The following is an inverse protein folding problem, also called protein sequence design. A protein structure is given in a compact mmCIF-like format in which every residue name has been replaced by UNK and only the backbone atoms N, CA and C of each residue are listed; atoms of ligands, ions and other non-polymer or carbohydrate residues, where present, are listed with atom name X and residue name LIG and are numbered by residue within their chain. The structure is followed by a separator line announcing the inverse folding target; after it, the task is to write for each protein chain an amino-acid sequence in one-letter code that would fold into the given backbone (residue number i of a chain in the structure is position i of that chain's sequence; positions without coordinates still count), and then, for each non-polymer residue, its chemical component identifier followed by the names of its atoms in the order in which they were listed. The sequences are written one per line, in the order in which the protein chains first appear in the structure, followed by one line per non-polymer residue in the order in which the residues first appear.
data_IF_513193112067
#
_entry.id   IF_513193112067
#
_cell.length_a   1.000
_cell.length_b   1.000
_cell.length_c   1.000
_cell.angle_alpha   90.00
_cell.angle_beta   90.00
_cell.angle_gamma   90.00
#
_symmetry.space_group_name_H-M   'P 1'
#
loop_
_entity.id
_entity.type
_entity.pdbx_description
1 polymer ?
#
# COMPACT_ATOMS: atom_id res chain seq x y z
N UNK A 1 47.03 47.69 3.77
CA UNK A 1 45.34 47.97 4.57
C UNK A 1 44.45 46.57 4.91
N UNK A 2 45.35 45.74 5.66
CA UNK A 2 45.21 46.18 7.38
C UNK A 2 43.76 46.04 7.63
N UNK A 3 43.08 44.87 8.42
CA UNK A 3 43.47 43.82 9.24
C UNK A 3 42.92 42.46 9.81
N UNK A 4 43.04 41.49 9.54
CA UNK A 4 42.43 40.34 10.02
C UNK A 4 42.94 40.48 11.56
N UNK A 5 41.61 40.02 12.61
CA UNK A 5 42.40 39.44 14.17
C UNK A 5 41.02 38.68 14.24
N UNK A 6 41.82 37.45 14.53
CA UNK A 6 41.80 35.96 15.43
C UNK A 6 41.98 36.86 17.04
N UNK A 7 40.85 36.36 17.87
CA UNK A 7 41.37 35.85 19.58
C UNK A 7 40.63 34.77 20.06
N UNK A 8 41.42 33.90 20.80
CA UNK A 8 41.10 32.51 21.72
C UNK A 8 41.72 32.74 22.54
N UNK A 9 42.13 31.74 23.49
CA UNK A 9 40.79 31.73 24.31
C UNK A 9 41.34 31.84 26.28
N UNK A 10 40.38 31.50 27.12
CA UNK A 10 40.37 31.80 28.28
C UNK A 10 40.55 30.65 29.43
N UNK A 11 41.70 30.03 30.15
CA UNK A 11 41.44 28.67 31.00
C UNK A 11 40.79 29.29 32.19
N UNK A 12 40.14 28.63 33.28
CA UNK A 12 40.71 27.44 34.55
C UNK A 12 39.58 27.16 35.35
N UNK A 13 39.29 25.68 35.32
CA UNK A 13 39.58 24.87 36.67
C UNK A 13 38.53 25.45 37.47
N UNK A 14 38.19 23.45 38.07
CA UNK A 14 37.91 23.54 39.35
C UNK A 14 36.34 23.35 39.67
N UNK A 15 35.76 22.31 40.33
CA UNK A 15 36.71 21.48 41.45
C UNK A 15 35.42 20.10 41.67
N UNK A 16 35.69 18.79 42.39
CA UNK A 16 35.23 17.43 42.68
C UNK A 16 34.03 17.25 43.63
N UNK A 17 33.67 16.24 43.06
CA UNK A 17 33.25 14.74 44.19
C UNK A 17 32.60 15.46 45.63
N UNK A 18 31.23 14.19 45.95
CA UNK A 18 31.77 13.27 45.64
C UNK A 18 30.34 12.14 45.80
N UNK A 19 30.77 10.65 45.17
CA UNK A 19 29.76 9.78 45.43
C UNK A 19 28.90 9.27 46.53
N UNK A 20 27.41 8.77 46.57
CA UNK A 20 26.90 7.71 47.41
C UNK A 20 26.94 6.26 46.89
N UNK A 21 26.55 5.32 47.00
CA UNK A 21 26.39 3.80 46.82
C UNK A 21 25.25 3.06 47.37
N UNK A 22 24.49 2.24 47.06
CA UNK A 22 24.15 0.75 47.91
C UNK A 22 22.52 0.89 47.39
N UNK A 23 21.26 0.56 46.97
CA UNK A 23 21.76 -0.91 47.53
C UNK A 23 20.67 -2.03 46.42
N UNK A 24 20.79 -2.76 45.97
CA UNK A 24 19.90 -3.69 45.63
C UNK A 24 18.88 -4.23 45.66
N UNK A 25 17.49 -4.61 44.92
CA UNK A 25 16.32 -4.89 45.55
C UNK A 25 16.24 -6.24 44.43
N UNK A 26 15.49 -7.25 45.26
CA UNK A 26 15.37 -8.64 44.48
C UNK A 26 14.43 -8.88 43.34
N UNK A 27 14.19 -9.71 42.91
CA UNK A 27 13.89 -10.38 41.82
C UNK A 27 12.77 -10.93 42.16
N UNK A 28 11.60 -10.53 41.22
CA UNK A 28 10.50 -11.14 41.44
C UNK A 28 9.77 -11.80 40.57
N UNK A 29 9.48 -13.61 40.54
CA UNK A 29 9.51 -14.58 39.96
C UNK A 29 7.95 -14.76 39.37
N UNK A 30 7.37 -13.90 38.69
CA UNK A 30 6.41 -14.38 37.97
C UNK A 30 5.91 -14.01 36.44
N UNK A 31 6.93 -14.63 36.10
CA UNK A 31 7.04 -14.63 34.29
C UNK A 31 6.43 -16.24 34.11
N UNK A 32 5.10 -15.79 34.22
CA UNK A 32 3.93 -16.50 33.18
C UNK A 32 3.44 -15.92 31.85
N UNK A 33 4.66 -15.88 31.06
CA UNK A 33 4.03 -15.18 29.59
C UNK A 33 3.04 -15.64 28.88
N UNK A 34 1.93 -15.24 29.12
CA UNK A 34 1.26 -15.34 27.72
C UNK A 34 1.87 -14.94 26.12
N UNK A 35 1.71 -16.22 25.61
CA UNK A 35 2.38 -16.21 24.25
C UNK A 35 1.19 -14.75 23.63
N UNK A 36 2.35 -13.89 23.16
CA UNK A 36 1.74 -12.65 22.81
C UNK A 36 1.70 -13.57 20.90
N UNK A 37 0.39 -13.11 20.40
CA UNK A 37 0.23 -13.67 18.98
C UNK A 37 1.34 -13.02 18.51
N UNK A 38 1.85 -13.93 17.55
CA UNK A 38 3.01 -13.37 16.54
C UNK A 38 2.24 -12.41 15.16
N UNK A 39 3.21 -11.28 14.87
CA UNK A 39 2.46 -10.37 13.89
C UNK A 39 1.75 -10.93 12.96
N UNK A 40 2.18 -11.91 12.44
CA UNK A 40 1.61 -13.00 11.29
C UNK A 40 0.04 -13.19 11.80
N UNK A 41 -0.51 -13.64 12.55
CA UNK A 41 -1.14 -13.73 13.17
C UNK A 41 -2.19 -12.66 13.17
N UNK A 42 -1.57 -11.56 13.58
CA UNK A 42 -2.43 -10.09 14.02
C UNK A 42 -3.09 -9.92 12.46
N UNK A 43 -2.09 -10.11 11.77
CA UNK A 43 -2.33 -9.53 9.93
C UNK A 43 -3.51 -10.20 8.97
N UNK A 44 -3.59 -11.63 9.18
CA UNK A 44 -4.01 -12.67 8.54
C UNK A 44 -5.47 -12.49 9.41
N UNK A 45 -5.51 -12.24 10.71
CA UNK A 45 -7.25 -11.71 11.36
C UNK A 45 -7.29 -10.75 11.23
N UNK A 46 -6.79 -9.30 10.97
CA UNK A 46 -7.68 -8.46 10.37
C UNK A 46 -7.74 -8.09 9.00
N UNK A 47 -7.08 -8.95 7.87
CA UNK A 47 -7.55 -9.13 6.61
C UNK A 47 -8.61 -9.91 6.27
N UNK A 48 -9.02 -10.95 7.25
CA UNK A 48 -10.19 -11.86 7.65
C UNK A 48 -11.33 -10.49 7.93
N UNK A 49 -10.80 -10.18 9.06
CA UNK A 49 -12.32 -8.91 9.46
C UNK A 49 -12.31 -7.93 8.80
N UNK A 50 -11.12 -7.38 7.84
CA UNK A 50 -11.39 -6.31 6.23
C UNK A 50 -12.25 -6.89 5.56
N UNK A 51 -11.96 -8.03 4.92
CA UNK A 51 -13.22 -9.00 4.05
C UNK A 51 -14.10 -8.88 3.93
N UNK A 52 -14.76 -9.15 5.61
CA UNK A 52 -16.41 -9.44 5.66
C UNK A 52 -16.94 -8.02 6.17
N UNK A 53 -16.11 -6.98 5.98
CA UNK A 53 -16.75 -5.54 6.46
C UNK A 53 -16.99 -4.99 4.88
N UNK A 54 -16.09 -5.46 4.25
CA UNK A 54 -15.80 -4.89 2.91
C UNK A 54 -17.27 -5.40 1.45
N UNK A 55 -17.54 -6.66 1.76
CA UNK A 55 -18.16 -7.54 1.19
C UNK A 55 -19.73 -7.23 1.63
N UNK A 56 -19.76 -6.63 3.13
CA UNK A 56 -20.63 -6.43 3.65
C UNK A 56 -21.33 -5.00 3.28
N UNK A 57 -20.38 -4.15 3.03
CA UNK A 57 -20.79 -2.89 2.23
C UNK A 57 -21.00 -3.06 0.61
N UNK A 58 -21.00 -3.45 0.33
CA UNK A 58 -21.69 -3.96 -1.49
C UNK A 58 -22.49 -3.78 -1.99
N UNK A 59 -23.42 -3.20 -2.79
CA UNK A 59 -24.28 -2.94 -3.85
C UNK A 59 -24.74 -4.48 -4.63
N UNK A 60 -25.86 -5.04 -4.64
CA UNK A 60 -26.47 -5.82 -5.73
C UNK A 60 -26.99 -5.21 -7.17
N UNK A 61 -27.22 -4.81 -8.30
CA UNK A 61 -27.73 -4.32 -9.33
C UNK A 61 -28.42 -5.85 -9.62
N UNK A 62 -29.26 -6.51 -9.52
CA UNK A 62 -29.52 -7.53 -11.08
C UNK A 62 -30.32 -6.73 -12.12
N UNK A 63 -29.71 -8.03 -13.13
CA UNK A 63 -30.06 -7.66 -14.43
C UNK A 63 -29.33 -6.47 -15.15
N UNK A 64 -28.19 -6.27 -14.78
CA UNK A 64 -27.34 -5.05 -15.42
C UNK A 64 -26.05 -5.32 -15.39
N UNK A 65 -25.33 -5.22 -16.49
CA UNK A 65 -25.52 -4.22 -17.68
C UNK A 65 -26.81 -4.74 -18.44
N UNK A 66 -26.78 -6.02 -18.73
CA UNK A 66 -28.04 -6.79 -19.12
C UNK A 66 -28.58 -7.83 -18.34
N UNK A 67 -29.81 -8.48 -18.84
CA UNK A 67 -30.37 -9.97 -18.42
C UNK A 67 -29.62 -10.77 -18.22
N UNK A 68 -29.92 -11.44 -16.48
CA UNK A 68 -29.01 -12.49 -16.35
C UNK A 68 -27.54 -12.26 -15.54
N UNK A 69 -26.90 -10.74 -15.08
CA UNK A 69 -25.58 -10.30 -14.26
C UNK A 69 -26.62 -10.06 -13.20
N UNK A 70 -25.77 -10.26 -12.33
CA UNK A 70 -26.03 -9.66 -10.96
C UNK A 70 -24.86 -8.83 -10.72
N UNK A 71 -25.06 -7.67 -11.16
CA UNK A 71 -23.52 -6.47 -11.07
C UNK A 71 -22.92 -6.33 -9.66
N UNK A 72 -22.20 -6.48 -9.36
CA UNK A 72 -21.41 -6.12 -7.79
C UNK A 72 -21.59 -4.60 -8.16
N UNK A 73 -21.62 -3.45 -7.49
CA UNK A 73 -21.26 -1.98 -7.29
C UNK A 73 -20.36 -2.02 -5.86
N UNK A 74 -19.04 -1.64 -6.11
CA UNK A 74 -18.36 -1.10 -5.02
C UNK A 74 -18.10 0.32 -4.58
N UNK A 75 -18.98 1.16 -5.93
CA UNK A 75 -19.08 2.24 -5.10
C UNK A 75 -19.29 2.85 -3.91
N UNK A 76 -20.02 2.12 -2.68
CA UNK A 76 -20.39 2.28 -1.26
C UNK A 76 -18.83 2.75 -0.84
N UNK A 77 -18.07 1.55 -0.81
CA UNK A 77 -16.26 1.42 -0.92
C UNK A 77 -16.01 2.51 -0.65
N UNK A 78 -15.85 3.91 -1.53
CA UNK A 78 -15.34 4.77 -1.72
C UNK A 78 -16.05 5.88 -1.08
N UNK A 79 -16.99 5.76 -0.86
CA UNK A 79 -18.28 7.03 -0.46
C UNK A 79 -17.62 7.50 1.16
N UNK A 80 -17.34 5.86 1.65
CA UNK A 80 -16.94 5.69 3.65
C UNK A 80 -15.83 5.54 2.82
N UNK A 81 -15.28 6.71 3.83
CA UNK A 81 -13.56 6.95 4.10
C UNK A 81 -13.05 5.54 4.75
N UNK A 82 -13.86 5.51 5.74
CA UNK A 82 -13.01 4.35 6.35
C UNK A 82 -13.55 2.89 5.90
N UNK A 83 -14.42 2.80 4.65
CA UNK A 83 -14.52 1.78 4.34
C UNK A 83 -13.26 1.25 2.94
N UNK A 84 -12.95 2.45 2.30
CA UNK A 84 -11.62 2.92 1.76
C UNK A 84 -10.56 2.26 2.23
N UNK A 85 -10.45 2.93 3.38
CA UNK A 85 -9.25 2.50 4.25
C UNK A 85 -9.24 1.35 4.58
N UNK A 86 -9.93 0.62 4.30
CA UNK A 86 -10.25 -1.11 4.78
C UNK A 86 -10.05 -1.31 3.97
N UNK A 87 -10.45 -1.20 2.39
CA UNK A 87 -9.78 -1.74 1.31
C UNK A 87 -8.65 -1.43 0.87
N UNK A 88 -7.69 -0.32 1.16
CA UNK A 88 -6.46 -0.41 0.51
C UNK A 88 -5.84 -0.73 1.61
N UNK A 89 -5.98 -1.02 2.94
CA UNK A 89 -5.19 -1.88 4.29
C UNK A 89 -5.23 -3.39 3.58
N UNK A 90 -6.46 -3.84 3.27
CA UNK A 90 -6.86 -5.13 2.92
C UNK A 90 -6.21 -6.02 1.77
N UNK A 91 -6.00 -4.69 0.73
CA UNK A 91 -5.05 -5.13 -0.02
C UNK A 91 -3.21 -5.27 -0.43
N UNK A 92 -2.75 -4.47 1.02
CA UNK A 92 -1.86 -4.08 1.16
C UNK A 92 -1.12 -5.33 1.85
N UNK A 93 -2.17 -5.75 3.14
CA UNK A 93 -1.84 -6.87 3.93
C UNK A 93 -2.05 -8.48 2.70
N UNK A 94 -2.79 -8.40 2.02
CA UNK A 94 -2.72 -9.35 1.11
C UNK A 94 -1.42 -9.48 0.82
N UNK A 95 -0.87 -8.36 -0.45
CA UNK A 95 0.19 -8.10 -0.59
C UNK A 95 1.70 -8.52 -0.10
N UNK A 96 1.34 -7.81 1.18
CA UNK A 96 2.35 -8.06 2.13
C UNK A 96 2.75 -10.05 2.60
N UNK A 97 1.60 -10.63 2.92
CA UNK A 97 1.16 -11.87 3.07
C UNK A 97 1.27 -12.69 2.03
N UNK A 98 0.90 -12.56 0.75
CA UNK A 98 0.84 -13.16 -0.10
C UNK A 98 2.15 -13.92 -0.84
N UNK A 99 2.20 -14.00 -1.73
CA UNK A 99 3.01 -14.19 -2.77
C UNK A 99 4.64 -14.75 -2.35
N UNK A 100 4.95 -14.84 -1.23
CA UNK A 100 5.84 -15.42 -0.52
C UNK A 100 7.06 -13.88 -0.26
N UNK A 101 6.05 -12.93 -0.13
CA UNK A 101 6.45 -11.95 0.37
C UNK A 101 7.22 -10.83 -0.56
N UNK A 102 6.94 -11.31 -1.77
CA UNK A 102 7.22 -10.48 -3.03
C UNK A 102 6.55 -9.59 -3.18
N UNK A 103 7.18 -8.30 -2.79
CA UNK A 103 6.42 -6.75 -3.21
C UNK A 103 6.19 -6.39 -4.58
N UNK A 104 5.12 -5.82 -5.68
CA UNK A 104 5.87 -5.63 -6.83
C UNK A 104 6.35 -3.58 -6.36
N UNK A 105 7.22 -4.07 -8.10
CA UNK A 105 7.56 -2.51 -8.20
C UNK A 105 6.82 -1.18 -8.35
N UNK A 106 5.62 -1.90 -9.33
CA UNK A 106 4.96 -1.05 -10.24
C UNK A 106 3.50 -2.01 -9.69
N UNK A 107 2.39 -0.65 -10.05
CA UNK A 107 1.04 -1.29 -9.59
C UNK A 107 0.35 -1.07 -10.92
N UNK A 108 -0.36 -1.75 -12.04
CA UNK A 108 -1.25 -1.08 -13.16
C UNK A 108 -2.34 -1.27 -12.96
N UNK A 109 -2.69 -0.50 -13.31
CA UNK A 109 -4.67 -0.23 -13.31
C UNK A 109 -4.91 -0.35 -14.39
N UNK A 110 -6.07 -0.93 -14.93
CA UNK A 110 -7.37 -1.06 -15.83
C UNK A 110 -8.29 0.15 -15.34
N UNK A 111 -8.47 1.13 -16.46
CA UNK A 111 -9.48 1.77 -17.10
C UNK A 111 -10.74 1.37 -16.77
N UNK A 112 -11.62 1.69 -15.80
CA UNK A 112 -11.65 2.97 -15.27
C UNK A 112 -11.71 2.35 -13.83
N UNK A 113 -12.51 1.39 -13.36
CA UNK A 113 -12.48 0.78 -12.09
C UNK A 113 -11.56 0.42 -11.17
N UNK A 114 -10.26 -0.08 -11.79
CA UNK A 114 -8.72 0.25 -11.11
C UNK A 114 -8.51 1.06 -10.56
N UNK A 115 -8.46 2.22 -11.42
CA UNK A 115 -8.10 3.47 -10.93
C UNK A 115 -9.15 4.07 -9.76
N UNK A 116 -9.95 3.71 -9.25
CA UNK A 116 -10.63 3.78 -7.79
C UNK A 116 -10.01 4.11 -6.91
N UNK A 117 -8.96 3.22 -6.87
CA UNK A 117 -7.97 2.35 -5.83
C UNK A 117 -6.29 1.97 -5.87
N UNK A 118 -6.04 1.84 -7.60
CA UNK A 118 -4.76 1.52 -8.21
C UNK A 118 -3.64 2.79 -7.27
N UNK A 119 -4.21 3.84 -7.70
CA UNK A 119 -3.15 4.71 -7.25
C UNK A 119 -2.67 5.05 -5.96
N UNK A 120 -3.87 4.54 -4.79
CA UNK A 120 -3.97 5.05 -3.41
C UNK A 120 -2.95 3.37 -3.16
N UNK A 121 -3.68 2.44 -3.83
CA UNK A 121 -2.39 1.61 -2.98
C UNK A 121 -0.83 1.57 -3.52
N UNK A 122 -0.90 1.91 -5.00
CA UNK A 122 0.56 1.85 -5.40
C UNK A 122 1.14 3.24 -4.72
N UNK A 123 0.59 4.32 -3.75
CA UNK A 123 1.08 5.04 -2.92
C UNK A 123 1.46 4.78 -1.64
N UNK A 124 0.52 3.86 -1.17
CA UNK A 124 0.54 3.04 -0.09
C UNK A 124 1.73 1.93 0.22
N UNK A 125 2.39 1.58 -0.88
CA UNK A 125 3.33 0.72 -1.61
C UNK A 125 4.54 1.40 -1.74
N UNK A 126 4.57 2.64 -1.88
CA UNK A 126 5.82 3.61 -2.01
C UNK A 126 6.47 3.31 -3.55
N UNK A 127 5.31 2.49 -3.97
CA UNK A 127 6.04 2.05 -5.76
C UNK A 127 4.70 2.78 -6.72
N UNK A 128 5.14 3.05 -7.99
CA UNK A 128 4.75 3.42 -9.11
C UNK A 128 3.64 2.97 -9.78
N UNK A 129 2.51 3.86 -10.21
CA UNK A 129 1.67 3.57 -11.05
C UNK A 129 1.52 3.59 -12.79
N UNK A 130 1.11 2.81 -13.02
CA UNK A 130 0.94 2.63 -14.39
C UNK A 130 -0.68 2.35 -14.83
N UNK A 131 -1.37 3.25 -15.90
CA UNK A 131 -2.58 2.97 -16.57
C UNK A 131 -2.65 1.98 -17.72
N UNK A 132 -3.37 1.41 -17.88
CA UNK A 132 -3.88 0.47 -19.15
C UNK A 132 -4.99 1.24 -19.46
N UNK A 133 -5.06 1.81 -20.34
CA UNK A 133 -6.55 2.55 -21.11
C UNK A 133 -6.91 1.63 -22.73
N UNK A 134 -8.26 2.21 -22.81
CA UNK A 134 -8.61 2.10 -23.94
C UNK A 134 -7.95 2.48 -25.15
N UNK A 135 -7.65 2.05 -26.36
CA UNK A 135 -7.42 2.92 -27.55
C UNK A 135 -7.37 4.09 -27.52
N UNK A 136 -6.79 5.15 -27.99
CA UNK A 136 -6.49 6.72 -28.12
C UNK A 136 -6.76 7.04 -27.00
N UNK A 137 -6.76 6.91 -25.36
CA UNK A 137 -6.53 7.62 -24.31
C UNK A 137 -5.34 7.82 -23.66
N UNK A 138 -4.50 7.39 -24.48
CA UNK A 138 -2.83 7.38 -23.84
C UNK A 138 -2.17 8.52 -24.77
N UNK A 139 -1.03 9.94 -24.54
CA UNK A 139 -0.83 10.08 -25.36
C UNK A 139 0.81 9.41 -25.84
N UNK A 140 1.52 9.95 -26.78
CA UNK A 140 2.83 8.80 -27.06
C UNK A 140 2.51 8.05 -27.52
N UNK A 141 3.83 7.22 -27.59
CA UNK A 141 3.75 5.87 -27.89
C UNK A 141 3.34 4.91 -26.90
N UNK A 142 2.79 3.64 -27.86
CA UNK A 142 2.17 2.97 -26.65
C UNK A 142 2.06 1.43 -27.04
N UNK A 143 2.23 0.81 -26.71
CA UNK A 143 2.10 -0.97 -27.04
C UNK A 143 0.28 -0.74 -26.79
N UNK A 144 -0.42 -1.78 -28.01
CA UNK A 144 -1.43 -1.91 -27.90
C UNK A 144 -1.32 -3.72 -27.91
N UNK A 145 -2.70 -4.38 -27.32
CA UNK A 145 -2.83 -5.26 -26.55
C UNK A 145 -4.74 -5.40 -27.56
N UNK A 146 -4.58 -6.34 -28.38
CA UNK A 146 -6.10 -6.81 -28.59
C UNK A 146 -7.02 -8.04 -27.73
N UNK A 147 -8.23 -7.48 -27.26
CA UNK A 147 -9.14 -8.59 -26.75
C UNK A 147 -10.45 -8.45 -27.06
N UNK A 148 -10.62 -10.08 -27.31
CA UNK A 148 -12.18 -10.35 -28.01
C UNK A 148 -13.48 -10.04 -26.62
N UNK A 149 -14.75 -9.21 -27.42
CA UNK A 149 -15.94 -9.05 -26.73
C UNK A 149 -16.47 -10.05 -27.40
N UNK A 150 -18.12 -10.34 -26.55
CA UNK A 150 -18.62 -11.77 -27.10
C UNK A 150 -19.49 -11.19 -29.13
N UNK A 151 -19.57 -9.90 -29.33
CA UNK A 151 -19.53 -9.39 -30.73
C UNK A 151 -18.57 -8.50 -31.12
N UNK A 152 -17.41 -8.66 -31.08
CA UNK A 152 -16.28 -7.90 -31.35
C UNK A 152 -15.04 -7.83 -31.00
N UNK A 153 -13.90 -6.71 -31.14
CA UNK A 153 -12.48 -6.49 -30.31
C UNK A 153 -12.15 -5.32 -30.21
N UNK A 154 -11.75 -5.13 -29.18
CA UNK A 154 -11.33 -3.99 -28.63
C UNK A 154 -10.13 -3.80 -28.24
N UNK A 155 -9.57 -3.12 -27.85
CA UNK A 155 -7.50 -2.43 -27.88
C UNK A 155 -7.73 -2.09 -26.65
N UNK A 156 -6.80 -2.10 -25.57
CA UNK A 156 -5.70 -1.81 -24.61
C UNK A 156 -4.86 -1.67 -25.44
N UNK A 157 -4.05 -0.26 -24.32
CA UNK A 157 -3.17 0.30 -25.10
C UNK A 157 -2.31 0.74 -23.46
N UNK A 158 -0.90 1.20 -23.51
CA UNK A 158 0.04 1.28 -22.35
C UNK A 158 1.00 2.06 -22.75
N UNK A 159 1.38 3.28 -22.24
CA UNK A 159 2.72 3.64 -22.95
C UNK A 159 4.09 3.01 -22.58
N UNK A 160 5.18 2.57 -23.85
CA UNK A 160 5.84 2.15 -24.17
C UNK A 160 7.03 1.80 -22.99
N UNK A 161 7.18 3.39 -22.35
CA UNK A 161 8.36 3.39 -21.11
C UNK A 161 7.17 3.32 -19.72
N UNK A 162 6.04 2.61 -19.38
CA UNK A 162 5.54 3.17 -18.62
C UNK A 162 5.82 1.76 -17.13
N UNK A 163 6.78 0.46 -18.07
CA UNK A 163 6.84 -0.40 -17.58
C UNK A 163 8.79 -0.99 -18.25
N UNK A 164 9.43 -0.69 -17.30
CA UNK A 164 10.95 -1.13 -17.18
C UNK A 164 11.30 -2.70 -17.21
N UNK A 165 11.98 -3.42 -17.95
CA UNK A 165 12.67 -4.72 -18.06
C UNK A 165 12.90 -5.39 -16.56
N UNK A 166 12.73 -6.05 -15.94
CA UNK A 166 12.58 -6.88 -14.87
C UNK A 166 11.63 -6.21 -13.70
N UNK A 167 10.44 -5.33 -13.82
CA UNK A 167 10.02 -4.89 -12.88
C UNK A 167 9.01 -6.06 -12.80
N UNK A 168 8.78 -6.37 -11.43
CA UNK A 168 7.44 -6.83 -11.15
C UNK A 168 6.65 -6.19 -11.46
N UNK A 169 5.26 -6.08 -11.48
CA UNK A 169 3.84 -5.87 -11.78
C UNK A 169 2.79 -6.64 -11.23
N UNK A 170 2.41 -5.57 -10.60
CA UNK A 170 1.12 -5.87 -9.74
C UNK A 170 -0.45 -5.62 -10.79
N UNK A 171 -1.53 -6.19 -11.24
CA UNK A 171 -2.66 -5.62 -12.03
C UNK A 171 -3.29 -5.64 -11.40
N UNK A 172 -4.10 -4.36 -11.00
CA UNK A 172 -5.53 -4.59 -9.97
C UNK A 172 -6.27 -3.93 -11.12
N UNK A 173 -7.99 -4.69 -11.08
CA UNK A 173 -8.57 -3.71 -11.37
C UNK A 173 -10.34 -3.82 -10.53
#
# INVERSE_FOLDING_TARGET
MSAEQQIAPGTTASSASPITHVAANPANPQDAEGRQPTAATTGSSELASGKVKLKAALRHFPDFPQKGIDFVDIMPLFLDPTAHETLVSALHLQIQEGYGGVVPDVIVGLDARGFLFGPGLALRLGKGFAPVRKQGKLPGPCVTAEYQKEYGTDFFQMQEDAIKPGQKVLIVD
#
